data_IF_808780240248
#
_entry.id   IF_808780240248
#
_cell.length_a   1.000
_cell.length_b   1.000
_cell.length_c   1.000
_cell.angle_alpha   90.00
_cell.angle_beta   90.00
_cell.angle_gamma   90.00
#
_symmetry.space_group_name_H-M   'P 1'
#
loop_
_entity.id
_entity.type
_entity.pdbx_description
1 polymer ?
#
# COMPACT_ATOMS: atom_id res chain seq x y z
N UNK A 1 -1.46 23.04 -5.08
CA UNK A 1 -1.67 22.05 -3.31
C UNK A 1 -2.75 21.43 -3.39
N UNK A 2 -4.25 21.88 -3.28
CA UNK A 2 -5.07 21.23 -3.36
C UNK A 2 -5.04 20.04 -4.10
N UNK A 3 -5.64 20.15 -5.45
CA UNK A 3 -5.28 19.18 -5.96
C UNK A 3 -4.50 18.00 -5.78
N UNK A 4 -3.52 17.82 -5.61
CA UNK A 4 -2.28 17.17 -5.23
C UNK A 4 -2.48 16.15 -4.02
N UNK A 5 -2.78 16.76 -3.06
CA UNK A 5 -3.32 16.97 -1.69
C UNK A 5 -4.56 15.78 -1.62
N UNK A 6 -5.65 16.10 -2.32
CA UNK A 6 -6.68 15.20 -2.72
C UNK A 6 -6.19 14.02 -3.24
N UNK A 7 -5.68 14.06 -4.04
CA UNK A 7 -5.19 12.95 -4.78
C UNK A 7 -4.03 11.64 -3.90
N UNK A 8 -3.42 12.43 -2.89
CA UNK A 8 -2.35 11.83 -2.39
C UNK A 8 -3.46 11.06 -1.96
N UNK A 9 -3.80 11.64 -0.38
CA UNK A 9 -5.27 11.03 0.56
C UNK A 9 -5.59 10.08 -0.39
N UNK A 10 -6.47 10.20 -0.46
CA UNK A 10 -7.80 9.65 -1.60
C UNK A 10 -6.78 8.18 -1.82
N UNK A 11 -5.85 8.47 -2.61
CA UNK A 11 -5.09 6.74 -3.03
C UNK A 11 -4.36 5.84 -1.85
N UNK A 12 -4.44 7.11 -0.75
CA UNK A 12 -3.30 6.54 0.47
C UNK A 12 -4.67 5.84 1.72
N UNK A 13 -5.57 5.69 1.08
CA UNK A 13 -6.57 5.36 2.47
C UNK A 13 -7.30 4.51 1.45
N UNK A 14 -7.52 4.53 -0.03
CA UNK A 14 -7.83 3.40 -0.62
C UNK A 14 -6.31 1.82 -0.43
N UNK A 15 -5.19 2.71 -0.78
CA UNK A 15 -4.26 1.26 -0.48
C UNK A 15 -4.00 0.76 0.35
N UNK A 16 -3.92 1.47 1.65
CA UNK A 16 -4.16 0.83 3.08
C UNK A 16 -5.45 -0.16 3.11
N UNK A 17 -6.47 0.10 2.74
CA UNK A 17 -7.20 -0.83 2.86
C UNK A 17 -7.66 -2.16 1.97
N UNK A 18 -6.83 -2.15 0.83
CA UNK A 18 -7.34 -2.53 -0.36
C UNK A 18 -6.36 -3.04 -1.45
N UNK A 19 -5.13 -2.29 -1.04
CA UNK A 19 -4.26 -2.97 -2.17
C UNK A 19 -3.22 -4.36 -2.17
N UNK A 20 -3.11 -4.44 -3.34
CA UNK A 20 -2.72 -6.22 -3.34
C UNK A 20 -1.83 -5.90 -2.69
N UNK A 21 -1.29 -7.73 -2.27
CA UNK A 21 0.42 -7.63 -1.82
C UNK A 21 1.18 -7.31 -3.48
N UNK A 22 2.29 -6.53 -2.94
CA UNK A 22 3.41 -6.42 -3.91
C UNK A 22 4.60 -7.28 -3.82
N UNK A 23 5.19 -7.29 -5.04
CA UNK A 23 6.84 -7.93 -4.96
C UNK A 23 8.12 -7.01 -4.98
N UNK A 24 8.25 -6.50 -3.72
CA UNK A 24 9.25 -5.20 -3.40
C UNK A 24 10.74 -5.39 -4.05
N UNK A 25 10.78 -7.13 -4.05
CA UNK A 25 12.12 -7.13 -4.35
C UNK A 25 12.72 -8.38 -5.79
N UNK A 26 11.62 -7.87 -6.32
CA UNK A 26 11.53 -8.44 -7.97
C UNK A 26 11.83 -10.17 -7.70
N UNK A 27 11.53 -10.71 -6.61
CA UNK A 27 12.00 -11.90 -6.62
C UNK A 27 10.92 -13.20 -6.60
N UNK A 28 10.11 -12.43 -6.68
CA UNK A 28 8.48 -13.43 -6.83
C UNK A 28 8.12 -13.80 -5.20
N UNK A 29 8.20 -12.81 -4.39
CA UNK A 29 8.44 -12.58 -2.86
C UNK A 29 7.26 -11.94 -2.56
N UNK A 30 5.82 -12.34 -2.56
CA UNK A 30 4.90 -10.92 -2.48
C UNK A 30 4.54 -10.50 -1.15
N UNK A 31 4.95 -9.64 -0.56
CA UNK A 31 4.69 -9.09 0.75
C UNK A 31 3.26 -8.13 0.82
N UNK A 32 2.33 -8.39 1.81
CA UNK A 32 0.71 -8.35 2.08
C UNK A 32 1.12 -6.57 3.01
N UNK A 33 0.59 -5.68 2.39
CA UNK A 33 0.44 -4.42 3.09
C UNK A 33 -0.42 -3.59 3.45
N UNK A 34 -1.96 -4.28 3.31
CA UNK A 34 -3.37 -3.65 3.13
C UNK A 34 -3.85 -4.56 4.14
N UNK A 35 -4.96 -3.53 5.30
CA UNK A 35 -6.06 -4.38 6.02
C UNK A 35 -6.55 -5.25 5.79
N UNK A 36 -7.22 -5.55 4.13
CA UNK A 36 -7.66 -6.93 3.79
C UNK A 36 -6.98 -8.01 3.83
N UNK A 37 -5.65 -7.67 3.69
CA UNK A 37 -5.06 -8.71 3.84
C UNK A 37 -4.05 -9.58 4.70
N UNK A 38 -4.74 -9.42 6.03
CA UNK A 38 -3.81 -9.57 7.06
C UNK A 38 -3.77 -9.09 8.28
N UNK A 39 -3.41 -7.11 7.46
CA UNK A 39 -2.63 -6.38 8.52
C UNK A 39 -3.82 -6.00 9.61
N UNK A 40 -3.00 -4.87 10.62
CA UNK A 40 -3.37 -4.26 11.50
C UNK A 40 -2.84 -2.72 11.14
N UNK A 41 -3.44 -1.62 12.10
CA UNK A 41 -3.04 -0.14 12.05
C UNK A 41 -1.58 -0.27 11.97
N UNK A 42 -0.94 -1.35 13.03
CA UNK A 42 0.69 -1.55 13.53
C UNK A 42 1.17 -1.71 12.44
N UNK A 43 0.85 -2.77 11.36
CA UNK A 43 1.64 -4.07 10.71
C UNK A 43 1.30 -3.68 9.12
N UNK A 44 0.13 -2.33 8.61
CA UNK A 44 -0.09 -2.23 7.53
C UNK A 44 0.65 -0.73 7.40
N UNK A 45 0.87 -0.98 5.90
CA UNK A 45 2.11 -0.19 5.45
C UNK A 45 1.79 -0.10 3.71
N UNK A 46 2.23 1.03 3.46
CA UNK A 46 2.43 1.12 1.81
C UNK A 46 3.74 0.78 1.59
N UNK A 47 3.60 -0.77 0.81
CA UNK A 47 4.62 -1.31 -0.07
C UNK A 47 5.33 -0.34 -1.39
N UNK A 48 6.60 0.05 -1.02
CA UNK A 48 6.93 0.67 -2.06
C UNK A 48 7.17 -0.13 -3.51
N UNK A 49 7.11 0.56 -5.00
CA UNK A 49 7.21 -0.02 -5.94
C UNK A 49 8.44 -1.03 -6.16
N UNK A 50 8.59 -1.91 -6.67
CA UNK A 50 9.31 -2.68 -7.04
C UNK A 50 10.87 -2.69 -7.94
N UNK A 51 11.65 -2.78 -6.86
CA UNK A 51 13.03 -2.18 -7.50
C UNK A 51 13.65 -2.99 -8.90
#
# INVERSE_FOLDING_TARGET
MIPTLLTATSIFDIAVIAATPIDIDSIRETVSGSLLYGNNIISGAIIPTSA
#
